data_IF_036518128087
#
_entry.id   IF_036518128087
#
_cell.length_a   1.000
_cell.length_b   1.000
_cell.length_c   1.000
_cell.angle_alpha   90.00
_cell.angle_beta   90.00
_cell.angle_gamma   90.00
#
_symmetry.space_group_name_H-M   'P 1'
#
loop_
_entity.id
_entity.type
_entity.pdbx_description
1 polymer ?
#
# COMPACT_ATOMS: atom_id res chain seq x y z
N UNK A 1 30.16 -8.63 25.07
CA UNK A 1 29.62 -9.71 24.48
C UNK A 1 28.87 -10.05 23.06
N UNK A 2 27.78 -8.97 22.95
CA UNK A 2 27.22 -9.39 22.21
C UNK A 2 27.94 -9.06 20.41
N UNK A 3 29.30 -8.41 20.50
CA UNK A 3 29.74 -8.12 19.10
C UNK A 3 30.83 -9.26 18.72
N UNK A 4 31.07 -10.08 20.12
CA UNK A 4 31.48 -11.23 19.70
C UNK A 4 30.98 -12.41 19.07
N UNK A 5 29.54 -12.58 19.25
CA UNK A 5 28.63 -13.76 19.03
C UNK A 5 28.44 -13.78 17.44
N UNK A 6 28.56 -12.49 17.42
CA UNK A 6 28.38 -12.48 15.45
C UNK A 6 29.63 -12.33 14.90
N UNK A 7 31.09 -13.39 15.43
CA UNK A 7 32.01 -13.49 14.91
C UNK A 7 31.61 -15.23 14.60
N UNK A 8 31.35 -15.84 13.15
CA UNK A 8 31.37 -16.86 12.44
C UNK A 8 32.17 -17.68 12.82
N UNK A 9 33.89 -16.89 12.61
CA UNK A 9 35.01 -18.23 12.83
C UNK A 9 35.10 -18.33 14.12
N UNK A 10 34.61 -18.42 14.92
CA UNK A 10 34.41 -18.56 16.76
C UNK A 10 33.86 -20.29 16.30
N UNK A 11 35.02 -20.86 17.68
CA UNK A 11 34.62 -22.25 17.51
C UNK A 11 33.09 -22.51 17.90
N UNK A 12 32.52 -23.71 16.83
CA UNK A 12 30.95 -24.06 17.59
C UNK A 12 31.30 -23.99 19.23
N UNK A 13 31.72 -24.59 19.77
CA UNK A 13 31.33 -24.85 21.23
C UNK A 13 31.44 -23.34 22.51
N UNK A 14 32.54 -22.54 21.90
CA UNK A 14 32.70 -21.43 22.31
C UNK A 14 31.42 -20.61 21.82
N UNK A 15 30.77 -20.76 20.54
CA UNK A 15 29.82 -19.78 20.38
C UNK A 15 28.21 -20.30 21.43
N UNK A 16 28.26 -21.57 21.66
CA UNK A 16 27.30 -22.03 22.55
C UNK A 16 27.51 -21.40 23.89
N UNK A 17 28.69 -21.09 24.85
CA UNK A 17 28.66 -20.90 25.98
C UNK A 17 28.50 -19.59 26.03
N UNK A 18 28.87 -18.81 24.87
CA UNK A 18 28.42 -17.48 24.81
C UNK A 18 26.72 -17.24 24.96
N UNK A 19 26.20 -17.88 23.99
CA UNK A 19 24.89 -17.96 23.92
C UNK A 19 24.59 -18.06 25.01
N UNK A 20 24.41 -19.02 26.21
CA UNK A 20 24.62 -19.20 27.43
C UNK A 20 24.41 -18.10 28.48
N UNK A 21 25.91 -18.01 28.29
CA UNK A 21 26.47 -16.54 29.19
C UNK A 21 24.90 -15.44 28.30
N UNK A 22 24.41 -15.15 27.47
CA UNK A 22 24.22 -14.01 27.49
C UNK A 22 22.54 -13.98 27.99
N UNK A 23 21.78 -15.62 27.18
CA UNK A 23 20.84 -15.88 27.76
C UNK A 23 20.44 -16.02 29.38
N UNK A 24 21.73 -15.84 30.10
CA UNK A 24 21.75 -15.95 31.50
C UNK A 24 21.68 -14.54 31.94
N UNK A 25 22.34 -13.56 31.23
CA UNK A 25 22.59 -11.80 31.37
C UNK A 25 21.29 -11.53 31.21
N UNK A 26 20.52 -12.16 30.17
CA UNK A 26 19.21 -11.52 30.04
C UNK A 26 18.04 -11.88 31.04
N UNK A 27 17.98 -12.92 31.78
CA UNK A 27 17.12 -13.59 32.57
C UNK A 27 17.66 -12.68 33.99
N UNK A 28 18.85 -12.44 34.42
CA UNK A 28 18.79 -11.40 35.38
C UNK A 28 19.01 -10.25 35.05
N UNK A 29 18.91 -9.58 33.79
CA UNK A 29 18.04 -7.97 33.55
C UNK A 29 16.82 -7.95 33.61
N UNK A 30 15.77 -9.25 33.01
CA UNK A 30 14.70 -9.10 33.66
C UNK A 30 14.10 -9.79 34.66
N UNK A 31 14.89 -10.16 35.90
CA UNK A 31 14.19 -10.05 37.17
C UNK A 31 14.74 -8.72 38.07
N UNK A 32 16.02 -8.00 37.69
CA UNK A 32 16.44 -6.86 37.94
C UNK A 32 15.43 -5.87 37.36
N UNK A 33 14.75 -5.65 36.16
CA UNK A 33 13.77 -4.41 35.28
C UNK A 33 12.41 -4.87 36.88
N UNK A 34 12.10 -5.83 36.73
CA UNK A 34 11.25 -6.48 37.84
C UNK A 34 11.36 -6.14 39.12
N UNK A 35 12.48 -5.89 39.84
CA UNK A 35 12.91 -5.39 41.62
C UNK A 35 12.37 -4.04 40.77
N UNK A 36 12.88 -3.37 40.13
CA UNK A 36 13.24 -2.07 39.60
C UNK A 36 11.74 -1.10 39.42
N UNK A 37 11.18 -1.80 39.33
CA UNK A 37 9.38 -1.85 39.42
C UNK A 37 8.82 -1.48 40.83
N UNK A 38 8.90 -3.17 41.31
CA UNK A 38 8.47 -3.28 42.82
C UNK A 38 9.19 -2.22 43.75
N UNK A 39 10.29 -1.51 43.51
CA UNK A 39 10.70 -0.28 43.76
C UNK A 39 10.20 0.94 43.46
N UNK A 40 8.71 1.10 42.66
CA UNK A 40 8.61 2.15 42.22
C UNK A 40 8.86 2.79 40.61
N UNK A 41 10.17 2.08 40.58
CA UNK A 41 10.75 2.54 39.26
C UNK A 41 9.68 2.43 38.35
N UNK A 42 10.72 2.40 37.01
CA UNK A 42 10.23 2.59 35.41
C UNK A 42 10.01 1.05 35.19
N UNK A 43 9.02 0.67 34.34
CA UNK A 43 8.82 -0.73 33.91
C UNK A 43 9.75 -0.99 32.30
N UNK A 44 11.21 -0.78 32.58
CA UNK A 44 12.11 -1.19 31.13
C UNK A 44 11.50 -2.31 30.15
N UNK A 45 10.57 -3.63 31.12
CA UNK A 45 10.32 -4.56 30.18
C UNK A 45 9.37 -3.95 28.86
N UNK A 46 8.49 -2.89 29.37
CA UNK A 46 7.50 -2.28 28.41
C UNK A 46 8.35 -1.62 27.96
N UNK A 47 8.62 -0.67 28.09
CA UNK A 47 9.78 0.09 27.08
C UNK A 47 10.56 -0.78 26.28
N UNK A 48 11.28 -0.93 26.71
CA UNK A 48 12.05 -2.61 25.74
C UNK A 48 11.24 -2.86 24.45
N UNK A 49 10.33 -3.26 24.87
CA UNK A 49 9.28 -3.85 24.01
C UNK A 49 8.47 -2.83 22.79
N UNK A 50 8.10 -1.68 23.45
CA UNK A 50 7.56 -0.87 22.66
C UNK A 50 8.60 -0.28 21.55
N UNK A 51 9.97 -0.19 22.45
CA UNK A 51 11.10 0.55 21.19
C UNK A 51 11.19 -0.70 20.37
N UNK A 52 11.10 -2.09 20.46
CA UNK A 52 11.58 -3.20 19.29
C UNK A 52 10.39 -3.03 18.46
N UNK A 53 8.97 -2.82 18.32
CA UNK A 53 8.23 -2.64 18.03
C UNK A 53 8.63 -1.92 17.18
N UNK A 54 8.44 -0.44 17.67
CA UNK A 54 8.69 0.68 16.56
C UNK A 54 9.72 0.25 15.92
N UNK A 55 10.72 0.17 15.94
CA UNK A 55 11.98 0.09 15.25
C UNK A 55 11.77 -1.06 14.39
N UNK A 56 11.79 -1.56 14.64
CA UNK A 56 11.46 -3.41 13.36
C UNK A 56 10.33 -3.91 12.94
N UNK A 57 9.10 -3.03 13.18
CA UNK A 57 7.51 -3.00 12.20
C UNK A 57 6.44 -4.53 12.78
N UNK A 58 7.43 -5.54 13.22
CA UNK A 58 6.93 -6.82 13.52
C UNK A 58 7.91 -7.23 14.69
N UNK A 59 7.05 -7.81 15.63
CA UNK A 59 6.90 -9.30 16.79
C UNK A 59 7.73 -10.50 16.57
N UNK A 60 6.75 -10.38 15.30
CA UNK A 60 7.68 -12.16 14.63
C UNK A 60 8.69 -12.63 13.76
N UNK A 61 8.99 -11.29 13.29
CA UNK A 61 10.53 -11.60 12.29
C UNK A 61 11.25 -10.55 12.89
N UNK A 62 11.89 -11.06 14.25
CA UNK A 62 13.31 -10.06 14.65
C UNK A 62 14.46 -11.47 14.30
N UNK A 63 14.70 -11.15 13.10
CA UNK A 63 15.72 -11.79 11.99
C UNK A 63 16.95 -10.97 11.70
N UNK A 64 16.65 -9.64 11.97
CA UNK A 64 17.50 -9.14 11.74
C UNK A 64 18.82 -8.63 12.58
N UNK A 65 20.19 -8.55 12.22
CA UNK A 65 21.05 -7.76 13.32
C UNK A 65 20.68 -7.21 14.83
N UNK A 66 20.66 -8.20 15.75
CA UNK A 66 21.22 -8.01 17.27
C UNK A 66 20.06 -8.73 17.99
N UNK A 67 18.90 -8.64 17.51
CA UNK A 67 17.70 -9.49 17.99
C UNK A 67 18.17 -10.90 18.06
N UNK A 68 17.90 -11.51 19.23
CA UNK A 68 18.33 -13.02 19.38
C UNK A 68 17.06 -13.80 18.88
N UNK A 69 16.87 -14.92 18.01
CA UNK A 69 15.79 -15.11 17.44
C UNK A 69 15.09 -16.49 18.38
N UNK A 70 14.03 -16.39 19.03
CA UNK A 70 13.61 -17.04 19.89
C UNK A 70 12.53 -18.12 19.21
N UNK A 71 12.31 -19.39 19.13
CA UNK A 71 11.66 -20.42 18.75
C UNK A 71 10.58 -19.93 20.00
N UNK A 72 9.58 -20.04 19.29
CA UNK A 72 7.86 -19.97 19.92
C UNK A 72 7.38 -21.17 20.85
N UNK A 73 7.57 -20.95 22.10
CA UNK A 73 7.49 -22.18 22.69
C UNK A 73 8.99 -22.72 23.21
N UNK A 74 9.97 -21.74 23.17
CA UNK A 74 11.60 -22.34 23.94
C UNK A 74 12.08 -22.00 25.49
N UNK A 75 10.48 -21.26 26.14
CA UNK A 75 10.90 -20.99 27.36
C UNK A 75 11.95 -19.77 27.56
N UNK A 76 11.51 -18.39 26.51
CA UNK A 76 12.21 -17.73 26.21
C UNK A 76 14.25 -18.11 26.41
N UNK A 77 14.37 -18.66 25.83
CA UNK A 77 15.96 -19.50 25.41
C UNK A 77 16.18 -18.47 23.71
N UNK A 78 17.03 -17.66 23.76
CA UNK A 78 17.04 -17.06 22.54
C UNK A 78 18.54 -17.36 21.66
N UNK A 79 18.58 -17.14 20.33
CA UNK A 79 19.83 -17.54 19.89
C UNK A 79 20.26 -15.86 19.22
N UNK A 80 21.35 -15.95 19.27
CA UNK A 80 21.71 -14.56 19.14
C UNK A 80 23.52 -14.73 17.51
N UNK A 81 23.31 -14.01 16.74
CA UNK A 81 24.98 -13.71 15.93
C UNK A 81 24.78 -15.26 15.27
N UNK A 82 25.78 -15.71 15.32
CA UNK A 82 26.42 -16.77 14.32
C UNK A 82 25.65 -18.24 15.06
N UNK A 83 25.37 -18.23 16.91
CA UNK A 83 24.61 -19.35 16.87
C UNK A 83 23.25 -19.41 16.65
N UNK A 84 22.74 -18.72 15.89
CA UNK A 84 21.27 -19.15 14.94
C UNK A 84 21.97 -20.21 13.65
N UNK A 85 23.11 -19.93 13.18
CA UNK A 85 23.96 -20.76 12.05
C UNK A 85 24.56 -22.29 12.76
N UNK A 86 24.40 -22.40 13.93
CA UNK A 86 24.76 -23.20 14.61
C UNK A 86 24.20 -24.88 14.33
N UNK A 87 24.94 -26.08 13.81
CA UNK A 87 24.15 -27.65 13.31
C UNK A 87 22.73 -27.25 14.02
N UNK A 88 22.07 -27.90 13.72
CA UNK A 88 20.69 -28.94 14.15
C UNK A 88 19.93 -27.41 15.27
N UNK A 89 20.72 -26.12 15.32
CA UNK A 89 19.48 -24.45 15.63
C UNK A 89 19.21 -24.25 14.51
N UNK A 90 20.26 -24.17 13.02
CA UNK A 90 19.40 -23.91 12.21
C UNK A 90 18.11 -24.33 11.53
N UNK A 91 18.36 -25.80 11.66
CA UNK A 91 17.61 -26.62 11.56
C UNK A 91 15.88 -26.81 11.97
N UNK A 92 16.01 -26.15 13.34
CA UNK A 92 14.70 -25.84 14.31
C UNK A 92 14.21 -25.07 13.64
N UNK A 93 15.21 -23.31 13.16
CA UNK A 93 14.47 -22.34 12.88
C UNK A 93 13.95 -22.45 10.99
N UNK A 94 14.56 -23.52 10.61
CA UNK A 94 14.35 -23.99 8.90
C UNK A 94 12.56 -24.37 9.11
N UNK A 95 12.49 -25.81 10.09
CA UNK A 95 11.40 -25.98 10.41
C UNK A 95 10.43 -24.79 10.98
N UNK A 96 10.39 -24.19 11.40
CA UNK A 96 9.75 -23.21 12.00
C UNK A 96 9.30 -22.22 10.92
N UNK A 97 10.20 -21.46 10.01
CA UNK A 97 9.89 -20.54 9.47
C UNK A 97 9.27 -21.40 8.22
N UNK A 98 9.39 -22.24 7.60
CA UNK A 98 8.39 -23.40 7.14
C UNK A 98 6.88 -23.39 7.46
N UNK A 99 6.68 -23.14 8.71
CA UNK A 99 5.42 -23.24 9.10
C UNK A 99 3.87 -21.64 9.07
N UNK A 100 5.50 -20.93 9.02
CA UNK A 100 4.91 -19.30 9.07
C UNK A 100 4.45 -19.41 7.28
N UNK A 101 3.31 -19.74 7.04
CA UNK A 101 2.31 -19.61 5.78
C UNK A 101 2.34 -18.35 5.76
N UNK A 102 2.60 -17.94 4.61
CA UNK A 102 1.94 -16.20 3.90
C UNK A 102 0.84 -16.49 3.84
N UNK A 103 -0.17 -15.32 4.33
CA UNK A 103 -1.86 -15.14 4.45
C UNK A 103 -2.08 -16.06 2.88
N UNK A 104 -3.06 -16.85 3.15
CA UNK A 104 -4.06 -17.15 2.08
C UNK A 104 -4.88 -16.27 1.49
N UNK A 105 -5.24 -16.33 0.16
CA UNK A 105 -6.58 -15.62 -0.35
C UNK A 105 -7.47 -15.77 0.98
N UNK A 106 -7.84 -17.17 1.17
CA UNK A 106 -9.02 -17.45 1.94
C UNK A 106 -9.12 -16.88 3.09
N UNK A 107 -7.78 -16.75 3.76
CA UNK A 107 -7.28 -15.91 4.86
C UNK A 107 -7.32 -14.38 4.67
N UNK A 108 -7.57 -14.03 3.39
CA UNK A 108 -8.25 -12.51 3.44
C UNK A 108 -9.37 -12.47 3.01
N UNK A 109 -10.43 -13.40 2.78
CA UNK A 109 -11.96 -13.46 2.40
C UNK A 109 -12.48 -13.40 3.93
N UNK A 110 -12.03 -13.86 4.75
CA UNK A 110 -12.30 -13.33 6.31
C UNK A 110 -12.58 -12.38 6.46
N UNK A 111 -11.41 -11.47 6.21
CA UNK A 111 -11.74 -9.75 6.62
C UNK A 111 -12.35 -9.07 5.66
N UNK A 112 -13.07 -9.84 4.77
CA UNK A 112 -13.65 -8.99 3.53
C UNK A 112 -15.11 -9.14 3.80
N UNK A 113 -15.74 -8.03 4.39
CA UNK A 113 -16.73 -7.27 5.23
C UNK A 113 -18.05 -7.22 4.46
N UNK A 114 -19.62 -6.73 4.34
CA UNK A 114 -20.43 -6.46 3.69
C UNK A 114 -20.33 -5.08 3.45
N UNK A 115 -19.20 -4.25 3.90
CA UNK A 115 -18.95 -3.54 3.57
C UNK A 115 -18.18 -3.41 2.52
N UNK A 116 -17.30 -3.87 1.95
CA UNK A 116 -16.56 -4.16 0.62
C UNK A 116 -17.74 -4.38 -0.18
N UNK A 117 -18.57 -4.90 -0.35
CA UNK A 117 -19.44 -5.08 -1.02
C UNK A 117 -20.71 -4.06 -1.19
N UNK A 118 -20.52 -2.98 -0.51
CA UNK A 118 -21.69 -1.50 -0.63
C UNK A 118 -23.13 -2.14 -0.22
N UNK A 119 -23.25 -3.32 0.64
CA UNK A 119 -24.19 -3.68 0.94
C UNK A 119 -24.98 -3.15 2.16
N UNK A 120 -24.16 -1.62 2.85
CA UNK A 120 -24.71 -1.17 3.50
C UNK A 120 -24.70 0.69 3.23
N UNK A 121 -24.22 1.07 2.03
CA UNK A 121 -24.34 2.02 1.14
C UNK A 121 -25.50 2.99 1.14
N UNK A 122 -26.53 1.83 0.94
CA UNK A 122 -28.39 2.41 0.55
C UNK A 122 -28.89 2.95 2.53
N UNK A 123 -28.07 2.37 3.40
CA UNK A 123 -28.79 2.69 4.88
C UNK A 123 -28.57 3.87 5.20
N UNK A 124 -27.58 4.67 4.45
CA UNK A 124 -27.74 6.33 5.45
C UNK A 124 -28.02 7.41 4.30
N UNK A 125 -28.27 7.08 3.50
CA UNK A 125 -29.57 7.98 2.85
C UNK A 125 -28.65 8.85 1.81
N UNK A 126 -27.50 8.68 1.98
CA UNK A 126 -26.22 9.35 1.52
C UNK A 126 -26.35 9.67 -0.02
N UNK A 127 -26.35 8.17 -0.73
CA UNK A 127 -26.82 8.67 -1.95
C UNK A 127 -27.87 8.83 -2.88
N UNK A 128 -28.66 8.87 -1.96
CA UNK A 128 -30.24 9.57 -2.30
C UNK A 128 -30.21 10.80 -2.30
N UNK A 129 -29.53 11.83 -1.54
CA UNK A 129 -29.91 12.60 -1.74
C UNK A 129 -28.84 13.71 -2.65
N UNK A 130 -27.69 12.29 -3.42
CA UNK A 130 -26.13 12.96 -4.38
C UNK A 130 -27.52 12.26 -5.97
N UNK A 131 -27.89 11.54 -5.59
CA UNK A 131 -29.05 11.05 -7.32
C UNK A 131 -29.95 11.99 -7.39
N UNK A 132 -30.79 12.35 -6.76
CA UNK A 132 -31.80 13.77 -6.12
C UNK A 132 -31.33 14.95 -6.79
N UNK A 133 -30.22 15.70 -6.68
CA UNK A 133 -29.08 16.21 -7.15
C UNK A 133 -29.13 16.19 -8.51
N UNK A 134 -28.22 14.93 -8.55
CA UNK A 134 -27.33 14.84 -10.05
C UNK A 134 -29.39 14.74 -11.05
N UNK A 135 -30.47 13.96 -10.30
CA UNK A 135 -31.43 13.98 -11.41
C UNK A 135 -31.93 15.39 -11.81
N UNK A 136 -32.32 16.70 -10.43
CA UNK A 136 -32.42 17.81 -11.04
C UNK A 136 -31.55 18.46 -12.18
N UNK A 137 -30.22 18.27 -11.68
CA UNK A 137 -29.12 19.09 -12.89
C UNK A 137 -29.57 18.43 -14.10
N UNK A 138 -29.59 17.04 -14.14
CA UNK A 138 -30.03 16.79 -15.74
C UNK A 138 -31.25 17.12 -16.27
N UNK A 139 -33.08 16.99 -15.52
CA UNK A 139 -34.06 17.52 -15.82
C UNK A 139 -33.85 19.07 -16.00
N UNK A 140 -32.88 19.57 -15.13
CA UNK A 140 -32.32 21.64 -15.95
C UNK A 140 -31.88 20.89 -17.21
N UNK A 141 -30.98 20.71 -17.22
CA UNK A 141 -30.09 20.23 -18.85
C UNK A 141 -31.22 19.93 -19.61
N UNK A 142 -31.85 18.98 -19.87
CA UNK A 142 -32.96 18.28 -20.99
C UNK A 142 -34.04 19.33 -21.02
N UNK A 143 -34.39 20.04 -20.04
CA UNK A 143 -35.82 20.96 -20.22
C UNK A 143 -34.29 22.63 -21.23
N UNK A 144 -33.50 22.78 -21.23
CA UNK A 144 -32.52 23.90 -21.39
C UNK A 144 -32.72 23.51 -23.16
N UNK A 145 -32.28 21.95 -23.07
CA UNK A 145 -31.96 21.34 -24.36
C UNK A 145 -33.54 21.29 -25.01
N UNK A 146 -34.65 21.23 -24.82
CA UNK A 146 -35.52 21.00 -25.26
C UNK A 146 -36.22 22.67 -26.01
N UNK A 147 -35.77 23.39 -25.09
CA UNK A 147 -36.42 24.35 -25.11
C UNK A 147 -35.51 25.57 -26.22
N UNK A 148 -33.89 25.00 -25.84
CA UNK A 148 -33.00 25.60 -27.91
C UNK A 148 -33.74 24.74 -28.80
N UNK A 149 -33.98 23.26 -28.82
CA UNK A 149 -35.03 22.87 -29.84
C UNK A 149 -35.51 23.31 -30.53
N UNK A 150 -36.61 23.64 -29.65
CA UNK A 150 -38.43 24.06 -29.90
C UNK A 150 -38.23 25.93 -30.22
N UNK A 151 -37.22 26.69 -29.78
CA UNK A 151 -36.82 28.07 -30.56
C UNK A 151 -35.99 28.02 -31.91
N UNK A 152 -35.24 26.98 -31.85
CA UNK A 152 -34.46 26.55 -33.56
C UNK A 152 -35.43 25.76 -34.82
N UNK A 153 -36.70 25.05 -33.92
CA UNK A 153 -37.44 24.62 -34.72
C UNK A 153 -38.73 26.00 -34.91
N UNK A 154 -39.21 26.57 -34.39
CA UNK A 154 -39.76 28.14 -34.75
C UNK A 154 -38.94 28.91 -35.40
N UNK A 155 -37.84 29.06 -35.27
CA UNK A 155 -36.68 29.93 -36.36
C UNK A 155 -37.34 29.74 -37.57
N UNK A 156 -36.42 28.17 -37.80
CA UNK A 156 -36.90 27.51 -38.83
C UNK A 156 -38.16 27.27 -39.49
N UNK A 157 -39.30 27.13 -38.65
CA UNK A 157 -40.94 27.61 -39.39
C UNK A 157 -41.13 29.60 -39.86
N UNK A 158 -40.24 30.43 -39.24
CA UNK A 158 -40.49 30.92 -39.26
C UNK A 158 -39.79 31.55 -40.82
N UNK A 159 -38.45 31.38 -40.92
CA UNK A 159 -37.06 31.47 -41.67
C UNK A 159 -37.64 31.00 -43.31
N UNK A 160 -38.95 30.28 -43.16
CA UNK A 160 -39.21 29.22 -44.46
C UNK A 160 -39.88 30.44 -45.82
N UNK A 161 -39.19 30.80 -46.68
CA UNK A 161 -39.30 31.39 -47.45
C UNK A 161 -37.24 31.73 -48.12
N UNK A 162 -36.92 30.59 -47.94
CA UNK A 162 -35.72 30.46 -48.90
C UNK A 162 -35.06 29.11 -48.76
N UNK A 163 -35.12 28.53 -50.20
CA UNK A 163 -35.28 27.16 -50.12
C UNK A 163 -33.22 26.98 -50.54
N UNK A 164 -32.46 26.92 -49.32
CA UNK A 164 -31.09 26.47 -49.72
C UNK A 164 -30.24 25.77 -48.30
N UNK A 165 -30.48 24.04 -48.62
CA UNK A 165 -29.83 23.61 -48.08
C UNK A 165 -28.93 23.34 -46.84
N UNK A 166 -29.92 23.13 -45.64
CA UNK A 166 -29.55 22.72 -44.60
C UNK A 166 -28.89 21.57 -44.42
N UNK A 167 -27.83 21.39 -44.56
CA UNK A 167 -26.40 20.35 -44.22
C UNK A 167 -26.93 19.85 -42.83
N UNK A 168 -27.47 18.50 -42.93
CA UNK A 168 -27.12 17.36 -41.67
C UNK A 168 -26.47 18.00 -40.94
N UNK A 169 -26.34 18.69 -39.54
CA UNK A 169 -25.43 18.46 -38.26
C UNK A 169 -25.44 17.59 -38.06
N UNK A 170 -25.40 16.16 -38.65
CA UNK A 170 -24.89 14.97 -37.45
C UNK A 170 -23.80 15.10 -36.49
N UNK A 171 -24.57 15.59 -35.36
CA UNK A 171 -23.55 15.49 -34.07
C UNK A 171 -22.61 14.28 -34.37
N UNK A 172 -21.70 14.21 -34.91
CA UNK A 172 -20.26 13.78 -34.41
C UNK A 172 -20.64 13.18 -32.84
N UNK A 173 -20.68 12.01 -32.58
CA UNK A 173 -19.76 11.67 -31.28
C UNK A 173 -18.79 12.08 -31.36
N UNK A 174 -18.22 13.04 -30.87
CA UNK A 174 -16.43 13.16 -30.58
C UNK A 174 -16.25 11.99 -30.53
N UNK A 175 -15.65 11.12 -31.19
CA UNK A 175 -14.43 10.25 -30.97
C UNK A 175 -14.04 10.90 -29.77
N UNK A 176 -13.94 11.00 -28.76
CA UNK A 176 -13.24 11.43 -27.33
C UNK A 176 -11.86 10.79 -28.13
N UNK A 177 -10.96 11.54 -28.59
CA UNK A 177 -9.91 10.73 -28.98
C UNK A 177 -9.05 9.71 -27.86
N UNK A 178 -9.71 8.73 -28.13
CA UNK A 178 -9.21 8.21 -26.27
C UNK A 178 -7.56 8.34 -26.43
N UNK A 179 -7.41 8.69 -25.21
CA UNK A 179 -6.16 9.16 -24.66
C UNK A 179 -5.61 7.60 -24.51
N UNK A 180 -4.72 6.92 -25.30
CA UNK A 180 -4.73 5.68 -25.33
C UNK A 180 -3.94 5.31 -24.05
N UNK A 181 -4.26 4.17 -23.48
CA UNK A 181 -3.98 3.52 -22.21
C UNK A 181 -2.38 3.81 -22.20
N UNK A 182 -2.17 3.21 -21.24
CA UNK A 182 -0.47 2.94 -21.25
C UNK A 182 0.66 1.61 -22.54
N UNK A 183 -0.32 1.41 -23.15
CA UNK A 183 0.21 0.28 -24.02
C UNK A 183 -0.52 1.09 -25.47
N UNK A 184 -1.64 1.89 -25.48
CA UNK A 184 -1.90 2.56 -26.71
C UNK A 184 -2.86 1.05 -27.95
N UNK A 185 -3.42 0.46 -26.73
CA UNK A 185 -4.59 -0.54 -27.08
C UNK A 185 -5.84 -0.10 -26.88
N UNK A 186 -6.62 -0.07 -28.31
CA UNK A 186 -8.24 0.11 -28.21
C UNK A 186 -8.71 -0.14 -27.33
N UNK A 187 -8.77 -1.30 -26.16
CA UNK A 187 -9.21 -1.93 -25.47
C UNK A 187 -9.18 -1.38 -23.96
N UNK A 188 -8.91 -0.43 -23.46
CA UNK A 188 -7.47 -0.18 -22.44
C UNK A 188 -8.77 0.75 -21.58
N UNK A 189 -9.20 0.53 -20.41
CA UNK A 189 -10.10 0.95 -19.36
C UNK A 189 -9.72 2.20 -19.00
N UNK A 190 -10.89 2.92 -19.14
CA UNK A 190 -11.02 4.35 -18.58
C UNK A 190 -10.78 5.15 -18.02
N UNK A 191 -9.68 5.45 -17.77
CA UNK A 191 -9.24 6.41 -16.28
C UNK A 191 -9.93 7.47 -16.26
N UNK A 192 -11.25 7.48 -15.74
CA UNK A 192 -11.28 9.30 -15.05
C UNK A 192 -10.52 10.26 -14.42
N UNK A 193 -9.79 10.04 -14.50
CA UNK A 193 -8.23 11.03 -14.17
C UNK A 193 -7.57 11.47 -15.57
N UNK A 194 -7.56 12.83 -15.73
CA UNK A 194 -6.03 13.02 -16.56
C UNK A 194 -4.91 12.44 -16.21
N UNK A 195 -4.13 11.19 -16.79
CA UNK A 195 -3.07 10.81 -16.55
C UNK A 195 -2.39 11.21 -18.01
N UNK A 196 -1.47 11.87 -18.01
CA UNK A 196 -0.56 12.14 -19.22
C UNK A 196 -0.21 10.66 -19.64
N UNK A 197 0.23 10.81 -21.37
CA UNK A 197 0.54 9.94 -22.02
C UNK A 197 2.06 9.58 -22.22
N UNK A 198 2.44 7.95 -22.21
CA UNK A 198 4.07 7.63 -22.37
C UNK A 198 4.53 8.54 -22.79
N UNK A 199 4.19 9.26 -24.11
CA UNK A 199 5.00 10.14 -25.37
C UNK A 199 5.08 11.40 -24.50
N UNK A 200 4.41 11.97 -24.04
CA UNK A 200 4.25 12.74 -23.28
C UNK A 200 5.41 13.37 -22.22
N UNK A 201 5.15 12.02 -21.37
CA UNK A 201 6.25 11.79 -20.32
C UNK A 201 7.52 11.91 -20.77
N UNK A 202 7.72 11.08 -22.24
CA UNK A 202 9.23 10.70 -22.32
C UNK A 202 9.95 12.00 -23.07
N UNK A 203 9.23 12.69 -23.79
CA UNK A 203 9.53 13.82 -24.31
C UNK A 203 10.22 14.96 -23.33
N UNK A 204 9.05 15.08 -22.41
CA UNK A 204 9.58 16.11 -21.42
C UNK A 204 11.18 15.77 -20.47
N UNK A 205 11.02 14.21 -20.16
CA UNK A 205 12.18 13.85 -19.54
C UNK A 205 13.34 13.94 -20.66
N UNK A 206 13.14 13.62 -21.65
CA UNK A 206 14.59 14.24 -22.51
C UNK A 206 14.87 15.64 -22.62
N UNK A 207 13.79 16.75 -22.43
CA UNK A 207 13.79 18.06 -22.41
C UNK A 207 15.07 18.40 -21.15
N UNK A 208 14.44 17.81 -20.16
CA UNK A 208 14.98 17.78 -18.69
C UNK A 208 16.80 17.44 -18.79
N UNK A 209 16.96 16.27 -18.95
CA UNK A 209 18.06 15.86 -19.45
C UNK A 209 19.00 16.26 -20.49
N UNK A 210 18.12 17.29 -21.58
CA UNK A 210 19.03 18.23 -22.45
C UNK A 210 19.33 19.12 -21.73
N UNK A 211 18.30 20.06 -21.03
CA UNK A 211 18.78 21.01 -19.92
C UNK A 211 19.65 21.13 -19.16
N UNK A 212 19.86 20.22 -18.17
CA UNK A 212 21.16 19.68 -17.39
C UNK A 212 22.17 19.09 -18.06
N UNK A 213 22.09 18.74 -19.28
CA UNK A 213 23.26 18.30 -19.83
C UNK A 213 24.38 19.66 -19.98
N UNK A 214 23.44 21.00 -20.89
CA UNK A 214 23.99 22.07 -20.99
C UNK A 214 24.10 22.68 -19.65
N UNK A 215 23.34 22.47 -18.91
CA UNK A 215 23.92 23.56 -17.53
C UNK A 215 25.44 22.77 -16.72
N UNK A 216 25.40 21.26 -16.96
CA UNK A 216 26.99 20.66 -16.78
C UNK A 216 27.97 21.56 -17.79
N UNK A 217 27.57 21.40 -18.92
CA UNK A 217 28.62 22.25 -19.61
C UNK A 217 29.32 23.72 -19.54
N UNK A 218 27.91 24.35 -19.46
CA UNK A 218 28.10 25.73 -19.11
C UNK A 218 28.87 25.91 -17.69
#
# INVERSE_FOLDING_TARGET
GVHRIQNSGMGEHAIRDLNDHINKLIREKYHWNRRIVELGGKDYNVLERRQAILERGDIQLAASDGAGLGLKGSGGYRYFGAAKDLPGVKELFARHASKITKRKRGDIYKYIGPDYYGLRDEEDGVLLELEALTSSKAREYLKEFREGYEKKRQHKIVTDYDWEDDEYDYVSEEEDEGIGGVTGERDAITAHVAVPTQDIVSKTILMQKKKELLERLS
#
